data_IF_183520205537
#
_entry.id   IF_183520205537
#
_cell.length_a   1.000
_cell.length_b   1.000
_cell.length_c   1.000
_cell.angle_alpha   90.00
_cell.angle_beta   90.00
_cell.angle_gamma   90.00
#
_symmetry.space_group_name_H-M   'P 1'
#
loop_
_entity.id
_entity.type
_entity.pdbx_description
1 polymer ?
#
# COMPACT_ATOMS: atom_id res chain seq x y z
N UNK A 1 10.40 -12.11 -20.10
CA UNK A 1 11.03 -11.37 -18.91
C UNK A 1 10.32 -10.71 -18.00
N UNK A 2 9.13 -10.83 -17.66
CA UNK A 2 8.35 -10.32 -17.17
C UNK A 2 8.62 -10.12 -14.88
N UNK A 3 9.23 -11.64 -14.79
CA UNK A 3 9.20 -11.95 -13.35
C UNK A 3 10.24 -10.60 -12.58
N UNK A 4 11.86 -10.17 -13.45
CA UNK A 4 12.31 -9.58 -12.32
C UNK A 4 12.47 -8.30 -12.60
N UNK A 5 11.15 -7.41 -13.38
CA UNK A 5 10.77 -6.19 -12.86
C UNK A 5 9.67 -6.58 -12.34
N UNK A 6 8.72 -7.40 -11.75
CA UNK A 6 8.33 -7.79 -10.65
C UNK A 6 8.52 -7.57 -9.48
N UNK A 7 9.71 -8.53 -9.51
CA UNK A 7 10.75 -8.30 -8.30
C UNK A 7 11.37 -7.44 -7.78
N UNK A 8 11.80 -6.23 -8.85
CA UNK A 8 12.71 -5.36 -8.26
C UNK A 8 11.09 -3.76 -8.08
N UNK A 9 9.81 -4.04 -8.95
CA UNK A 9 8.77 -3.10 -7.93
C UNK A 9 8.71 -3.38 -6.96
N UNK A 10 8.51 -4.52 -6.10
CA UNK A 10 7.88 -5.61 -4.74
C UNK A 10 9.12 -4.80 -3.84
N UNK A 11 10.44 -4.67 -4.40
CA UNK A 11 11.89 -4.26 -3.57
C UNK A 11 11.22 -2.84 -3.29
N UNK A 12 11.23 -2.13 -4.54
CA UNK A 12 10.83 -0.70 -4.45
C UNK A 12 10.02 -0.24 -3.79
N UNK A 13 8.95 -0.90 -3.73
CA UNK A 13 7.37 -0.56 -2.77
C UNK A 13 7.81 -0.97 -1.32
N UNK A 14 8.58 -2.13 -1.31
CA UNK A 14 8.95 -2.06 0.58
C UNK A 14 9.72 -1.31 1.32
N UNK A 15 11.32 -0.64 0.50
CA UNK A 15 11.34 0.48 0.84
C UNK A 15 10.96 1.65 0.85
N UNK A 16 9.94 2.04 -0.04
CA UNK A 16 8.96 2.70 0.00
C UNK A 16 7.59 3.00 1.57
N UNK A 17 7.50 1.52 1.60
CA UNK A 17 6.63 2.05 3.17
C UNK A 17 7.68 2.06 4.72
N UNK A 18 8.82 2.46 4.13
CA UNK A 18 9.45 2.94 4.94
C UNK A 18 9.32 4.21 5.50
N UNK A 19 9.19 4.86 6.57
CA UNK A 19 8.31 6.04 7.25
C UNK A 19 9.31 6.94 8.46
N UNK A 20 8.87 7.82 8.64
CA UNK A 20 9.55 8.62 9.52
C UNK A 20 8.00 8.63 11.16
N UNK A 21 6.87 8.31 10.13
CA UNK A 21 5.89 7.40 11.30
C UNK A 21 5.53 6.20 11.61
N UNK A 22 5.74 5.44 13.14
CA UNK A 22 5.86 4.35 13.12
C UNK A 22 4.77 3.32 13.00
N UNK A 23 3.74 4.04 13.12
CA UNK A 23 1.83 3.32 12.91
C UNK A 23 1.88 3.74 11.63
N UNK A 24 1.77 4.38 10.80
CA UNK A 24 2.15 5.29 9.30
C UNK A 24 2.94 3.90 8.73
N UNK A 25 4.13 3.18 8.55
CA UNK A 25 5.24 2.26 8.51
C UNK A 25 4.56 0.92 8.68
N UNK A 26 4.13 0.60 10.11
CA UNK A 26 3.52 -0.44 10.40
C UNK A 26 2.52 -0.83 9.65
N UNK A 27 1.36 0.03 9.18
CA UNK A 27 0.14 -0.35 7.75
C UNK A 27 0.62 -0.51 7.04
N UNK A 28 1.72 0.18 5.94
CA UNK A 28 1.87 0.23 4.64
C UNK A 28 2.43 -1.42 4.70
N UNK A 29 3.62 -1.63 5.70
CA UNK A 29 4.44 -2.73 5.23
C UNK A 29 3.51 -4.07 5.91
N UNK A 30 2.67 -4.45 6.35
CA UNK A 30 1.66 -4.87 6.75
C UNK A 30 1.07 -5.10 5.68
N UNK A 31 0.52 -4.52 5.01
CA UNK A 31 -0.33 -4.27 3.49
C UNK A 31 0.74 -4.92 2.41
N UNK A 32 1.88 -3.90 2.44
CA UNK A 32 2.71 -4.85 0.99
C UNK A 32 3.29 -6.34 1.12
N UNK A 33 3.56 -6.74 2.70
CA UNK A 33 3.37 -8.44 2.34
C UNK A 33 1.94 -9.11 1.96
N UNK A 34 1.06 -8.35 2.34
CA UNK A 34 -0.47 -9.30 1.72
C UNK A 34 -0.03 -9.40 0.41
N UNK A 35 0.11 -7.99 -0.35
CA UNK A 35 0.26 -7.81 -1.58
C UNK A 35 1.40 -8.65 -2.26
N UNK A 36 2.36 -9.16 -1.98
CA UNK A 36 3.86 -9.47 -2.37
C UNK A 36 3.17 -11.15 -2.59
N UNK A 37 1.84 -11.30 -1.88
CA UNK A 37 1.32 -12.95 -1.71
C UNK A 37 0.47 -13.46 -3.16
N UNK A 38 -0.06 -12.22 -3.22
CA UNK A 38 -1.12 -12.17 -4.50
C UNK A 38 -0.55 -12.57 -5.57
N UNK A 39 -1.33 -13.19 -6.64
CA UNK A 39 -0.72 -13.53 -7.77
C UNK A 39 -0.60 -12.43 -8.90
N UNK A 40 -0.08 -12.50 -9.76
CA UNK A 40 0.28 -11.15 -10.62
C UNK A 40 -0.52 -11.38 -11.85
N UNK A 41 -0.93 -12.45 -11.99
CA UNK A 41 -1.98 -12.56 -13.21
C UNK A 41 -3.57 -12.08 -13.25
N UNK A 42 -3.95 -11.67 -11.97
CA UNK A 42 -5.00 -11.16 -12.23
C UNK A 42 -4.98 -9.77 -12.06
N UNK A 43 -5.87 -9.23 -12.96
CA UNK A 43 -5.96 -7.48 -13.11
C UNK A 43 -6.27 -6.92 -12.01
N UNK A 44 -6.95 -7.26 -11.06
CA UNK A 44 -7.44 -6.18 -9.93
C UNK A 44 -6.19 -5.95 -8.98
N UNK A 45 -5.60 -7.51 -8.99
CA UNK A 45 -3.98 -7.15 -8.30
C UNK A 45 -3.26 -6.54 -8.91
N UNK A 46 -2.83 -6.59 -9.81
CA UNK A 46 -2.22 -5.36 -10.29
C UNK A 46 -2.15 -4.38 -10.44
N UNK A 47 -3.54 -3.71 -10.62
CA UNK A 47 -4.40 -2.53 -10.58
C UNK A 47 -4.04 -1.54 -9.04
N UNK A 48 -4.49 -2.85 -8.38
CA UNK A 48 -4.08 -2.49 -6.53
C UNK A 48 -2.81 -2.48 -6.14
N UNK A 49 -1.79 -2.60 -6.73
CA UNK A 49 -0.67 -2.49 -6.64
C UNK A 49 0.07 -1.18 -7.38
N UNK A 50 -0.24 -1.15 -8.37
CA UNK A 50 0.19 0.39 -9.08
C UNK A 50 -0.82 1.46 -8.19
N UNK A 51 -1.67 1.31 -7.84
CA UNK A 51 -2.52 2.20 -6.93
C UNK A 51 -1.96 2.33 -5.95
N UNK A 52 -1.52 1.37 -4.61
CA UNK A 52 -0.89 1.34 -3.91
C UNK A 52 0.93 1.80 -4.13
N UNK A 53 1.52 1.90 -5.16
CA UNK A 53 2.94 2.43 -5.49
C UNK A 53 2.80 3.90 -5.92
N UNK A 54 1.15 4.31 -6.15
CA UNK A 54 1.19 5.63 -6.19
C UNK A 54 1.02 6.42 -4.73
N UNK A 55 0.36 5.75 -3.90
CA UNK A 55 0.04 6.21 -2.66
C UNK A 55 1.15 5.86 -2.21
N UNK A 56 2.05 5.45 -2.12
CA UNK A 56 3.63 5.52 -1.49
C UNK A 56 4.27 7.31 -1.86
N UNK A 57 4.00 7.41 -2.59
CA UNK A 57 4.61 8.75 -3.55
C UNK A 57 4.01 10.11 -2.30
N UNK A 58 3.03 9.89 -1.44
CA UNK A 58 2.28 10.19 -0.75
C UNK A 58 3.45 11.00 0.66
N UNK A 59 3.69 11.88 1.04
CA UNK A 59 4.02 12.92 2.56
C UNK A 59 3.19 11.82 3.68
N UNK A 60 4.16 11.67 4.79
CA UNK A 60 3.67 10.50 5.64
C UNK A 60 2.25 11.88 6.88
N UNK A 61 2.25 12.76 6.50
CA UNK A 61 1.50 13.41 7.01
C UNK A 61 -0.11 13.45 6.34
N UNK A 62 0.17 13.14 4.95
CA UNK A 62 -1.01 12.24 4.52
C UNK A 62 -1.70 11.61 4.66
N UNK A 63 -0.23 10.18 4.83
CA UNK A 63 -0.96 8.97 4.76
C UNK A 63 -1.31 8.44 6.13
N UNK A 64 -1.02 9.85 7.21
CA UNK A 64 -0.94 9.47 8.40
C UNK A 64 -2.90 9.62 9.24
N UNK A 65 -3.51 11.22 7.99
CA UNK A 65 -4.51 11.81 7.90
C UNK A 65 -5.45 10.99 7.62
N UNK A 66 -5.16 9.95 6.45
CA UNK A 66 -6.20 9.22 5.97
C UNK A 66 -6.38 8.17 6.68
N UNK A 67 -5.15 7.35 7.09
CA UNK A 67 -4.88 6.19 7.67
C UNK A 67 -5.62 6.13 8.65
N UNK A 68 -5.92 7.66 9.52
CA UNK A 68 -6.79 7.81 10.73
C UNK A 68 -8.13 7.95 10.27
N UNK A 69 -8.50 9.04 9.51
CA UNK A 69 -9.85 9.43 9.13
C UNK A 69 -9.81 8.99 7.13
N UNK A 70 -10.41 7.82 7.08
CA UNK A 70 -10.92 7.25 5.60
C UNK A 70 -11.34 8.43 4.97
N UNK A 71 -12.12 9.09 5.21
CA UNK A 71 -13.43 9.55 4.44
C UNK A 71 -12.48 11.08 4.32
N UNK A 72 -11.31 11.36 4.52
CA UNK A 72 -10.77 12.54 4.25
C UNK A 72 -9.65 12.43 2.91
N UNK A 73 -9.73 10.52 2.69
CA UNK A 73 -8.38 10.20 1.65
C UNK A 73 -9.21 10.66 0.36
N UNK A 74 -8.64 11.04 -0.86
CA UNK A 74 -8.98 11.28 -1.86
C UNK A 74 -9.49 9.96 -2.62
N UNK A 75 -10.96 10.59 -2.96
CA UNK A 75 -11.84 8.96 -3.45
C UNK A 75 -11.34 7.44 -4.61
N UNK A 76 -9.94 8.15 -5.16
CA UNK A 76 -9.13 7.23 -5.62
C UNK A 76 -8.54 6.24 -4.80
N UNK A 77 -8.15 6.38 -3.99
CA UNK A 77 -7.56 5.96 -2.45
C UNK A 77 -8.58 5.15 -1.11
N UNK A 78 -9.69 5.89 -1.59
CA UNK A 78 -10.60 5.68 -0.32
C UNK A 78 -10.90 4.28 0.18
N UNK A 79 -10.63 3.08 -1.41
CA UNK A 79 -10.91 1.58 -1.07
C UNK A 79 -9.47 0.84 -0.41
N UNK A 80 -8.41 1.94 -1.21
CA UNK A 80 -7.20 1.30 -0.58
C UNK A 80 -6.71 1.22 0.70
N UNK A 81 -7.12 2.36 1.27
CA UNK A 81 -6.68 2.81 2.43
C UNK A 81 -7.68 2.02 3.74
N UNK A 82 -9.13 1.98 3.30
CA UNK A 82 -10.13 0.96 3.98
C UNK A 82 -9.24 -0.33 3.97
N UNK A 83 -8.78 -1.10 2.44
CA UNK A 83 -8.35 -2.15 2.88
C UNK A 83 -7.04 -2.35 3.83
N UNK A 84 -6.30 -1.22 3.90
CA UNK A 84 -4.97 -0.95 4.54
C UNK A 84 -5.24 -1.07 6.19
N UNK A 85 -6.17 -0.16 6.52
CA UNK A 85 -6.97 -0.63 7.68
C UNK A 85 -7.18 -1.75 7.92
N UNK A 86 -8.37 -2.74 7.61
CA UNK A 86 -9.15 -3.16 7.66
C UNK A 86 -7.83 -4.64 7.88
N UNK A 87 -7.00 -4.78 7.09
CA UNK A 87 -5.79 -5.66 7.48
C UNK A 87 -5.04 -6.10 8.64
N UNK A 88 -4.78 -4.43 8.91
CA UNK A 88 -4.45 -4.47 10.07
C UNK A 88 -4.98 -4.42 11.67
N UNK A 89 -6.26 -4.49 11.28
CA UNK A 89 -7.41 -4.99 12.43
C UNK A 89 -7.92 -6.34 12.54
N UNK A 90 -7.71 -7.06 11.17
CA UNK A 90 -8.34 -8.27 11.42
C UNK A 90 -6.95 -9.10 11.78
N UNK A 91 -6.11 -9.13 11.55
CA UNK A 91 -4.93 -9.27 11.61
C UNK A 91 -4.02 -9.96 12.97
#
# INVERSE_FOLDING_TARGET
MTDSTHIQQLKAMRLNCRRGLAEVETLLMAYWQQLANKSTEDVNNLHERQLFEQLLTKNDQQLFEWLLSPQQAPTEYALLIQRIRTHFLEK
#
